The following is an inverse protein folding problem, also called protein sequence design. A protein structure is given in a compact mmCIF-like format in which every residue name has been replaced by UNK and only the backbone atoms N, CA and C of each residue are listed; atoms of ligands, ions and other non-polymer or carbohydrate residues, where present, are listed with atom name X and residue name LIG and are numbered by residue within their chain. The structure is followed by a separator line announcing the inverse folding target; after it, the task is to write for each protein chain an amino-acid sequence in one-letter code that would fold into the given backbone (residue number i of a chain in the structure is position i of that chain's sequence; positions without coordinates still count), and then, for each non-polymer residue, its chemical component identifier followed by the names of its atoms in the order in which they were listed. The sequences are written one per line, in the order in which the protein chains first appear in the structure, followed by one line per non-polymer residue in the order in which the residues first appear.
data_IF_653091836890
#
_entry.id   IF_653091836890
#
_cell.length_a   1.000
_cell.length_b   1.000
_cell.length_c   1.000
_cell.angle_alpha   90.00
_cell.angle_beta   90.00
_cell.angle_gamma   90.00
#
_symmetry.space_group_name_H-M   'P 1'
#
loop_
_entity.id
_entity.type
_entity.pdbx_description
1 polymer ?
#
# COMPACT_ATOMS: atom_id res chain seq x y z
N UNK A 1 -12.36 19.06 -7.68
CA UNK A 1 -12.85 18.45 -6.60
C UNK A 1 -13.82 17.61 -7.38
N UNK A 2 -15.17 17.78 -7.99
CA UNK A 2 -16.48 17.00 -8.48
C UNK A 2 -16.23 16.40 -9.67
N UNK A 3 -15.12 17.23 -10.66
CA UNK A 3 -14.42 16.22 -11.99
C UNK A 3 -13.71 14.50 -11.40
N UNK A 4 -12.88 14.80 -10.40
CA UNK A 4 -12.02 13.91 -9.91
C UNK A 4 -13.06 12.54 -9.69
N UNK A 5 -13.92 13.12 -8.60
CA UNK A 5 -14.66 11.55 -7.70
C UNK A 5 -15.33 11.22 -9.34
N UNK A 6 -16.23 12.33 -10.17
CA UNK A 6 -16.78 11.56 -11.16
C UNK A 6 -15.94 10.16 -12.15
N UNK A 7 -14.63 11.03 -12.33
CA UNK A 7 -12.93 9.61 -13.20
C UNK A 7 -13.31 8.34 -12.13
N UNK A 8 -13.22 8.71 -10.68
CA UNK A 8 -13.02 7.80 -10.04
C UNK A 8 -14.15 6.58 -10.03
N UNK A 9 -15.41 7.14 -9.89
CA UNK A 9 -16.67 6.18 -10.02
C UNK A 9 -16.85 5.88 -11.50
N UNK A 10 -16.67 6.72 -12.57
CA UNK A 10 -16.55 6.28 -14.19
C UNK A 10 -15.96 5.42 -14.40
N UNK A 11 -14.22 5.24 -13.09
CA UNK A 11 -13.59 4.10 -13.95
C UNK A 11 -13.66 2.96 -13.27
N UNK A 12 -14.28 2.97 -12.46
CA UNK A 12 -14.96 2.06 -11.24
C UNK A 12 -15.81 0.85 -12.83
N UNK A 13 -16.96 2.07 -12.68
CA UNK A 13 -18.20 1.05 -14.05
C UNK A 13 -17.61 1.11 -15.03
N UNK A 14 -16.76 1.40 -15.89
CA UNK A 14 -16.29 1.30 -17.23
C UNK A 14 -15.51 -0.37 -17.11
N UNK A 15 -15.16 -0.42 -15.64
CA UNK A 15 -14.21 -2.19 -15.79
C UNK A 15 -15.30 -3.04 -14.98
N UNK A 16 -15.58 -4.06 -15.88
CA UNK A 16 -16.28 -5.42 -15.68
C UNK A 16 -16.26 -6.10 -14.76
N UNK A 17 -14.90 -5.90 -14.14
CA UNK A 17 -14.43 -6.30 -12.06
C UNK A 17 -14.61 -5.49 -11.62
N UNK A 18 -14.34 -4.91 -11.67
CA UNK A 18 -14.78 -3.60 -10.82
C UNK A 18 -16.23 -3.34 -10.15
N UNK A 19 -16.96 -3.68 -11.56
CA UNK A 19 -18.45 -3.26 -11.11
C UNK A 19 -18.66 -4.57 -10.61
N UNK A 20 -18.95 -5.37 -11.18
CA UNK A 20 -18.83 -6.54 -10.66
C UNK A 20 -19.01 -7.00 -8.68
N UNK A 21 -17.68 -6.21 -8.26
CA UNK A 21 -17.62 -6.31 -7.32
C UNK A 21 -17.76 -5.24 -5.85
N UNK A 22 -17.86 -3.98 -6.82
CA UNK A 22 -17.65 -2.86 -6.41
C UNK A 22 -19.72 -2.35 -7.00
N UNK A 23 -20.21 -2.55 -7.10
CA UNK A 23 -21.71 -2.01 -7.06
C UNK A 23 -22.26 -1.02 -6.46
N UNK A 24 -22.82 -0.01 -7.25
CA UNK A 24 -23.44 1.08 -6.63
C UNK A 24 -22.33 2.10 -5.73
N UNK A 25 -21.30 2.50 -6.37
CA UNK A 25 -19.81 2.62 -5.59
C UNK A 25 -20.10 4.39 -5.67
N UNK A 26 -20.88 4.98 -6.06
CA UNK A 26 -20.81 6.49 -6.22
C UNK A 26 -21.98 6.42 -4.57
N UNK A 27 -22.47 5.72 -4.42
CA UNK A 27 -23.62 5.70 -3.49
C UNK A 27 -23.54 5.71 -2.21
N UNK A 28 -22.94 4.24 -2.16
CA UNK A 28 -22.28 3.50 -1.14
C UNK A 28 -21.11 4.84 -0.37
N UNK A 29 -19.84 5.96 -1.31
CA UNK A 29 -19.32 6.31 -0.63
C UNK A 29 -19.93 7.39 -0.42
N UNK A 30 -21.09 8.03 -1.02
CA UNK A 30 -21.75 9.44 -0.23
C UNK A 30 -22.72 9.48 0.58
N UNK A 31 -23.06 7.89 0.94
CA UNK A 31 -23.58 7.34 2.32
C UNK A 31 -22.60 7.17 3.84
N UNK A 32 -21.24 6.95 3.06
CA UNK A 32 -20.19 6.90 3.97
C UNK A 32 -20.02 8.57 4.80
N UNK A 33 -20.51 9.29 3.71
CA UNK A 33 -19.51 11.17 3.39
C UNK A 33 -20.81 11.58 4.93
N UNK A 34 -22.33 11.16 4.10
CA UNK A 34 -23.46 11.89 4.73
C UNK A 34 -23.23 11.56 5.94
N UNK A 35 -23.19 9.65 6.58
CA UNK A 35 -23.06 9.19 8.23
C UNK A 35 -22.16 10.21 8.69
N UNK A 36 -21.17 10.22 8.09
CA UNK A 36 -19.63 10.77 9.16
C UNK A 36 -19.95 12.40 9.47
N UNK A 37 -20.90 12.73 8.65
CA UNK A 37 -21.17 14.58 8.90
C UNK A 37 -22.42 14.36 10.20
N UNK A 38 -23.18 13.51 10.24
CA UNK A 38 -23.91 13.07 11.06
C UNK A 38 -23.58 12.53 12.66
N UNK A 39 -22.61 11.72 12.48
CA UNK A 39 -22.17 11.06 13.36
C UNK A 39 -20.00 11.04 13.30
N UNK A 40 -19.38 12.08 13.24
CA UNK A 40 -18.14 12.09 13.05
C UNK A 40 -17.37 11.07 14.12
N UNK A 41 -16.51 10.56 13.69
CA UNK A 41 -15.24 9.46 14.39
C UNK A 41 -14.42 9.99 14.58
N UNK A 42 -13.41 9.58 15.30
CA UNK A 42 -11.97 10.00 16.02
C UNK A 42 -10.96 8.42 15.03
N UNK A 43 -9.59 9.02 14.58
CA UNK A 43 -9.21 8.70 14.14
C UNK A 43 -7.60 9.16 14.66
N UNK A 44 -6.23 8.00 14.75
CA UNK A 44 -4.99 8.29 15.20
C UNK A 44 -4.01 8.38 14.87
N UNK A 45 -3.60 9.98 14.52
CA UNK A 45 -2.54 10.52 13.61
C UNK A 45 -1.49 9.90 14.48
N UNK A 46 -0.25 9.24 13.97
CA UNK A 46 1.43 9.16 14.92
C UNK A 46 1.79 9.76 13.89
N UNK A 47 2.49 10.81 14.20
CA UNK A 47 4.01 11.87 14.01
C UNK A 47 5.17 11.00 13.63
N UNK A 48 5.43 10.73 12.50
CA UNK A 48 6.29 9.84 12.33
C UNK A 48 7.47 9.75 12.59
N UNK A 49 8.07 11.43 13.39
CA UNK A 49 9.45 11.85 13.71
C UNK A 49 9.38 11.91 15.17
N UNK A 50 7.84 11.93 16.02
CA UNK A 50 8.38 12.37 16.83
C UNK A 50 7.74 10.98 17.64
N UNK A 51 6.96 10.42 16.93
CA UNK A 51 6.14 9.06 17.60
C UNK A 51 4.99 9.30 18.48
N UNK A 52 4.81 10.87 18.84
CA UNK A 52 3.47 10.68 19.55
C UNK A 52 2.22 10.65 18.42
N UNK A 53 1.38 10.57 19.35
CA UNK A 53 -0.25 9.89 18.85
C UNK A 53 -1.13 11.03 18.93
N UNK A 54 -1.88 11.34 18.01
CA UNK A 54 -2.71 12.47 18.50
C UNK A 54 -4.14 12.25 17.52
N UNK A 55 -5.32 12.09 18.20
CA UNK A 55 -6.76 12.28 18.22
C UNK A 55 -7.38 13.22 17.15
N UNK A 56 -7.45 12.92 15.97
CA UNK A 56 -8.10 13.57 15.13
C UNK A 56 -9.78 13.36 14.67
N UNK A 57 -10.45 14.19 14.79
CA UNK A 57 -11.98 14.32 14.20
C UNK A 57 -12.08 13.70 12.40
N UNK A 58 -12.28 12.83 12.09
CA UNK A 58 -13.14 12.46 11.05
C UNK A 58 -14.59 13.00 10.57
N UNK A 59 -14.70 13.51 9.75
CA UNK A 59 -16.18 13.70 9.61
C UNK A 59 -16.45 13.80 7.82
N UNK A 60 -17.05 13.93 7.17
CA UNK A 60 -17.63 13.55 5.79
C UNK A 60 -16.67 14.70 4.91
N UNK A 61 -16.79 15.94 5.41
CA UNK A 61 -16.05 16.87 4.56
C UNK A 61 -14.57 16.66 5.30
N UNK A 62 -14.14 15.83 5.76
CA UNK A 62 -12.31 15.36 6.08
C UNK A 62 -12.20 14.23 5.35
N UNK A 63 -13.21 13.46 4.73
CA UNK A 63 -13.35 12.13 3.98
C UNK A 63 -12.73 12.67 2.76
N UNK A 64 -13.81 13.48 2.40
CA UNK A 64 -13.70 13.79 0.83
C UNK A 64 -12.24 14.63 0.68
N UNK A 65 -11.94 15.57 1.75
CA UNK A 65 -10.34 16.24 1.62
C UNK A 65 -9.42 15.11 1.82
N UNK A 66 -9.37 14.14 2.16
CA UNK A 66 -8.54 12.87 2.14
C UNK A 66 -8.69 12.09 0.94
N UNK A 67 -9.94 11.83 0.42
CA UNK A 67 -9.98 11.28 -0.92
C UNK A 67 -9.19 12.02 -1.92
N UNK A 68 -9.74 13.38 -2.29
CA UNK A 68 -9.00 14.16 -2.82
C UNK A 68 -7.27 14.32 -2.73
N UNK A 69 -6.98 14.42 -1.44
CA UNK A 69 -5.65 14.21 -0.86
C UNK A 69 -4.54 13.24 -1.70
N UNK A 70 -5.23 11.76 -1.34
CA UNK A 70 -4.62 10.30 -1.87
C UNK A 70 -4.56 10.85 -3.20
N UNK A 71 -5.68 11.25 -3.63
CA UNK A 71 -6.07 11.25 -5.66
C UNK A 71 -3.85 11.88 -5.90
N UNK A 72 -3.55 12.43 -5.64
CA UNK A 72 -2.08 13.05 -6.15
C UNK A 72 -1.18 11.72 -6.28
N UNK A 73 -1.68 10.61 -5.71
CA UNK A 73 -1.28 9.03 -6.18
C UNK A 73 -1.65 8.52 -7.15
N UNK A 74 -0.79 7.74 -8.51
CA UNK A 74 -1.18 7.38 -9.59
C UNK A 74 -2.46 5.97 -9.31
N UNK A 75 -1.87 5.58 -8.00
CA UNK A 75 -2.42 4.16 -7.90
C UNK A 75 -4.19 4.48 -7.31
N UNK A 76 -4.19 6.14 -6.58
CA UNK A 76 -5.14 6.51 -5.91
C UNK A 76 -6.53 6.07 -6.37
N UNK A 77 -7.00 5.43 -7.60
CA UNK A 77 -8.03 5.35 -8.70
C UNK A 77 -8.24 3.82 -8.18
N UNK A 78 -7.37 3.17 -8.45
CA UNK A 78 -7.24 1.33 -8.09
C UNK A 78 -7.45 1.08 -7.27
N UNK A 79 -7.03 1.71 -5.55
CA UNK A 79 -7.53 1.17 -4.18
C UNK A 79 -8.48 1.92 -3.95
N UNK A 80 -9.29 3.14 -4.54
CA UNK A 80 -10.99 3.39 -3.93
C UNK A 80 -11.64 2.72 -3.75
N UNK A 81 -12.43 2.06 -4.84
CA UNK A 81 -13.35 1.05 -4.57
C UNK A 81 -13.21 0.08 -3.37
N UNK A 82 -12.25 -0.29 -2.88
CA UNK A 82 -11.59 -1.49 -1.93
C UNK A 82 -12.04 -0.08 -0.59
N UNK A 83 -10.98 0.81 -0.76
CA UNK A 83 -10.95 1.83 0.89
C UNK A 83 -12.66 1.94 1.02
N UNK A 84 -13.72 2.34 0.22
CA UNK A 84 -15.41 2.58 -0.19
C UNK A 84 -15.81 1.25 1.10
N UNK A 85 -15.38 0.04 0.30
CA UNK A 85 -16.02 -0.89 1.62
C UNK A 85 -15.29 -1.01 3.05
N UNK A 86 -14.20 -0.52 3.16
CA UNK A 86 -13.61 -0.27 4.03
C UNK A 86 -13.88 0.59 5.37
N UNK A 87 -14.11 1.69 5.05
CA UNK A 87 -15.12 2.62 5.63
C UNK A 87 -16.55 2.85 5.56
N UNK A 88 -17.39 1.62 4.74
CA UNK A 88 -18.48 1.36 5.32
C UNK A 88 -18.48 0.75 6.40
N UNK A 89 -17.77 -0.34 6.37
CA UNK A 89 -17.12 -1.26 7.73
C UNK A 89 -16.63 -0.24 8.86
N UNK A 90 -16.43 0.60 8.80
CA UNK A 90 -15.74 1.80 9.94
C UNK A 90 -14.17 1.47 9.73
N UNK A 91 -13.78 1.05 9.07
CA UNK A 91 -11.74 0.42 9.15
C UNK A 91 -11.51 1.78 8.30
N UNK A 92 -10.67 2.60 9.55
CA UNK A 92 -10.15 3.87 8.60
C UNK A 92 -8.28 3.79 8.82
N UNK A 93 -7.84 2.49 9.03
CA UNK A 93 -6.26 2.10 9.24
C UNK A 93 -5.84 2.81 7.57
N UNK A 94 -6.19 2.99 6.79
CA UNK A 94 -5.64 3.84 5.46
C UNK A 94 -5.60 5.11 6.02
N UNK A 95 -6.44 5.79 6.30
CA UNK A 95 -6.05 7.07 6.60
C UNK A 95 -5.66 7.53 8.36
N UNK A 96 -5.60 6.40 9.14
CA UNK A 96 -4.17 6.83 10.17
C UNK A 96 -3.08 6.49 9.25
N UNK A 97 -2.67 5.60 8.52
CA UNK A 97 -1.60 5.61 8.50
C UNK A 97 -0.76 6.71 7.16
N UNK A 98 -1.95 7.30 6.18
CA UNK A 98 -1.36 8.10 5.14
C UNK A 98 -1.94 9.64 5.65
N UNK A 99 -2.65 9.93 6.65
CA UNK A 99 -3.12 11.40 6.47
C UNK A 99 -1.51 11.75 7.22
N UNK A 100 -1.09 10.97 8.95
CA UNK A 100 0.04 11.92 9.23
C UNK A 100 1.27 12.34 8.56
N UNK A 101 1.38 11.65 6.89
CA UNK A 101 2.64 12.01 6.35
C UNK A 101 2.19 13.43 5.45
N UNK A 102 0.51 13.83 5.61
CA UNK A 102 0.16 14.86 4.72
C UNK A 102 0.23 16.31 6.26
N UNK A 103 -0.28 15.22 7.15
CA UNK A 103 -0.58 16.78 8.43
C UNK A 103 0.50 16.68 9.17
N UNK A 104 1.50 15.96 9.24
CA UNK A 104 2.73 16.09 9.66
C UNK A 104 4.21 16.93 8.95
N UNK A 105 3.55 16.94 7.71
CA UNK A 105 4.46 17.24 6.11
C UNK A 105 4.93 18.87 7.05
N UNK A 106 6.26 19.21 7.02
CA UNK A 106 6.88 20.52 7.52
C UNK A 106 8.32 20.75 6.32
N UNK A 107 7.82 20.27 5.23
CA UNK A 107 8.75 20.31 3.75
C UNK A 107 8.14 21.69 2.93
N UNK A 108 6.87 21.69 3.24
CA UNK A 108 6.42 22.88 2.23
C UNK A 108 6.58 23.66 3.11
N UNK A 109 7.03 24.56 2.09
CA UNK A 109 7.20 26.19 2.34
C UNK A 109 5.84 27.20 2.01
N UNK A 110 5.12 27.34 3.24
CA UNK A 110 3.46 27.70 3.56
C UNK A 110 3.98 29.97 3.47
N UNK A 111 5.04 30.20 3.61
CA UNK A 111 5.29 31.61 4.04
C UNK A 111 5.27 31.93 2.53
N UNK A 112 5.86 30.95 1.09
CA UNK A 112 6.79 31.25 0.26
C UNK A 112 5.04 31.02 -0.63
N UNK A 113 4.45 30.28 -0.03
CA UNK A 113 3.03 29.76 -1.26
C UNK A 113 2.03 30.49 -1.00
N UNK A 114 2.21 31.24 0.33
CA UNK A 114 1.16 32.36 0.62
C UNK A 114 1.66 33.48 -0.09
N UNK A 115 3.06 34.01 0.10
CA UNK A 115 3.67 34.99 -0.73
C UNK A 115 3.22 35.12 -2.28
N UNK A 116 3.27 33.95 -2.78
CA UNK A 116 2.78 33.81 -4.64
C UNK A 116 1.53 33.65 -4.66
N UNK A 117 0.62 32.90 -4.18
CA UNK A 117 -0.49 32.60 -4.42
C UNK A 117 -1.77 34.48 -4.30
N UNK A 118 -1.04 34.65 -2.99
CA UNK A 118 -2.19 36.28 -2.38
C UNK A 118 -1.64 37.24 -3.83
N UNK A 119 -0.48 36.83 -4.06
CA UNK A 119 0.24 38.68 -5.37
C UNK A 119 -0.90 38.00 -6.61
N UNK A 120 -0.91 36.78 -6.68
CA UNK A 120 -1.34 36.50 -8.02
C UNK A 120 -2.58 36.51 -8.41
N UNK A 121 -3.48 35.68 -7.02
CA UNK A 121 -4.89 35.00 -7.55
C UNK A 121 -5.83 35.46 -7.09
N UNK A 122 -5.25 36.41 -5.38
CA UNK A 122 -5.88 36.35 -4.60
C UNK A 122 -7.77 37.65 -4.48
N UNK A 123 -7.99 37.77 -6.13
CA UNK A 123 -9.12 38.98 -6.31
C UNK A 123 -10.36 37.78 -6.57
N UNK A 124 -10.05 36.70 -6.77
CA UNK A 124 -11.66 35.80 -6.96
C UNK A 124 -12.63 36.10 -6.11
N UNK A 125 -14.12 36.52 -6.81
CA UNK A 125 -15.64 36.31 -6.06
C UNK A 125 -15.69 34.54 -5.57
N UNK A 126 -15.61 34.46 -4.86
CA UNK A 126 -16.14 32.83 -4.17
C UNK A 126 -17.65 33.08 -4.74
N UNK A 127 -18.59 34.02 -4.63
CA UNK A 127 -19.96 33.92 -4.84
C UNK A 127 -20.07 33.32 -6.28
N UNK A 128 -19.30 33.99 -7.20
CA UNK A 128 -19.45 34.16 -8.37
C UNK A 128 -19.00 32.81 -9.07
N UNK A 129 -18.72 31.54 -8.63
CA UNK A 129 -18.44 30.17 -9.06
C UNK A 129 -19.53 29.43 -9.28
N UNK A 130 -19.67 29.24 -10.30
CA UNK A 130 -20.88 28.13 -10.71
C UNK A 130 -21.04 26.91 -10.08
N UNK A 131 -21.77 26.75 -8.90
CA UNK A 131 -22.17 25.06 -8.07
C UNK A 131 -22.96 24.46 -9.19
N UNK A 132 -23.81 24.65 -10.13
CA UNK A 132 -25.03 23.94 -10.94
C UNK A 132 -24.49 22.79 -11.74
N UNK A 133 -24.27 21.47 -11.41
CA UNK A 133 -24.13 20.31 -11.42
C UNK A 133 -23.18 19.39 -10.58
N UNK A 134 -22.53 20.30 -9.77
CA UNK A 134 -21.91 19.79 -8.66
C UNK A 134 -22.44 18.86 -7.75
N UNK A 135 -22.39 17.96 -6.85
CA UNK A 135 -22.73 17.17 -6.28
C UNK A 135 -23.08 18.04 -4.79
N UNK A 136 -24.02 18.01 -4.05
CA UNK A 136 -23.98 18.35 -3.27
C UNK A 136 -23.10 18.54 -1.43
N UNK A 137 -22.86 17.33 -1.14
CA UNK A 137 -21.70 16.99 -0.43
C UNK A 137 -20.70 18.30 -0.98
N UNK A 138 -19.85 18.29 -2.25
CA UNK A 138 -19.29 18.56 -2.70
C UNK A 138 -18.99 20.08 -2.53
N UNK A 139 -20.09 20.72 -3.14
CA UNK A 139 -20.76 22.10 -3.12
C UNK A 139 -20.46 22.66 -1.51
N UNK A 140 -20.71 21.96 -1.06
CA UNK A 140 -21.03 22.74 0.71
C UNK A 140 -19.67 22.95 1.05
N UNK A 141 -18.82 21.51 1.07
CA UNK A 141 -17.41 21.64 1.74
C UNK A 141 -16.48 22.78 0.33
N UNK A 142 -16.73 22.90 -0.87
CA UNK A 142 -15.92 23.91 -1.56
C UNK A 142 -16.24 24.84 -1.28
N UNK A 143 -17.20 26.08 -1.13
CA UNK A 143 -17.40 27.02 -0.60
C UNK A 143 -17.07 27.43 0.88
N UNK A 144 -17.04 26.17 1.64
CA UNK A 144 -16.11 26.86 3.00
C UNK A 144 -14.81 26.99 3.17
N UNK A 145 -14.08 25.87 2.52
CA UNK A 145 -12.84 25.42 2.25
C UNK A 145 -12.04 27.23 1.30
N UNK A 146 -13.14 27.36 0.48
CA UNK A 146 -12.73 28.91 -0.18
C UNK A 146 -12.77 30.16 -0.34
N UNK A 147 -13.69 30.04 1.22
CA UNK A 147 -14.05 31.24 2.15
C UNK A 147 -12.53 31.22 3.28
N UNK A 148 -13.07 30.31 3.96
CA UNK A 148 -12.03 30.21 5.23
C UNK A 148 -10.54 30.05 4.83
N UNK A 149 -10.11 29.41 4.19
CA UNK A 149 -8.76 29.39 3.71
C UNK A 149 -7.89 29.97 2.85
N UNK A 150 -7.95 30.59 1.83
CA UNK A 150 -7.49 31.53 0.86
C UNK A 150 -7.65 32.72 1.14
N UNK A 151 -8.99 33.18 0.93
CA UNK A 151 -9.38 34.93 1.07
C UNK A 151 -8.86 35.48 2.33
N UNK A 152 -9.24 34.66 3.39
CA UNK A 152 -8.89 35.11 4.59
C UNK A 152 -7.59 34.83 5.04
N UNK A 153 -6.74 34.01 5.13
CA UNK A 153 -5.24 34.00 4.89
C UNK A 153 -4.68 34.85 4.19
N UNK A 154 -5.26 35.06 2.63
CA UNK A 154 -4.38 36.59 2.09
C UNK A 154 -5.11 38.32 2.63
N UNK A 155 -5.75 37.91 3.08
CA UNK A 155 -6.41 39.06 3.97
C UNK A 155 -5.54 39.73 5.38
N UNK A 156 -5.28 38.14 5.93
CA UNK A 156 -4.11 38.46 6.78
C UNK A 156 -2.59 38.72 6.61
N UNK A 157 -2.32 38.20 5.64
CA UNK A 157 -0.96 38.10 4.90
C UNK A 157 -0.81 39.24 4.30
N UNK A 158 -0.98 39.81 3.24
CA UNK A 158 -1.44 41.25 3.15
C UNK A 158 0.06 41.74 2.39
N UNK A 159 -0.29 40.64 1.30
CA UNK A 159 1.11 40.94 0.20
C UNK A 159 0.51 41.57 -0.58
N UNK A 160 1.71 42.74 -1.58
CA UNK A 160 1.08 43.38 -2.68
C UNK A 160 0.27 42.46 -3.52
N UNK A 161 -0.79 42.73 -4.59
CA UNK A 161 -1.03 42.15 -5.77
C UNK A 161 -0.44 42.11 -6.73
N UNK A 162 -0.03 41.55 -7.66
CA UNK A 162 1.04 41.70 -9.03
C UNK A 162 -0.20 42.33 -9.60
N UNK A 163 0.25 43.49 -11.42
CA UNK A 163 -0.63 43.51 -12.13
C UNK A 163 -1.28 42.54 -13.00
N UNK A 164 -2.54 43.02 -13.39
CA UNK A 164 -3.32 41.86 -14.04
C UNK A 164 -2.78 41.25 -14.91
N UNK A 165 -1.53 41.67 -15.75
CA UNK A 165 -1.07 40.92 -16.80
C UNK A 165 -0.33 39.58 -16.35
N UNK A 166 -0.03 39.35 -15.10
CA UNK A 166 0.16 38.16 -14.11
C UNK A 166 -0.96 36.83 -14.84
N UNK A 167 -2.07 37.51 -14.71
CA UNK A 167 -3.30 36.57 -15.20
C UNK A 167 -3.80 36.72 -16.57
N UNK A 168 -2.86 36.93 -17.45
CA UNK A 168 -2.93 37.26 -19.15
C UNK A 168 -2.24 35.65 -19.74
N UNK A 169 -3.26 35.07 -20.59
CA UNK A 169 -2.44 34.14 -21.16
C UNK A 169 -1.48 34.21 -21.71
N UNK A 170 -0.71 32.94 -21.32
CA UNK A 170 1.01 32.84 -22.33
C UNK A 170 0.42 32.58 -24.11
N UNK A 171 0.91 33.46 -25.19
CA UNK A 171 1.24 33.19 -26.30
C UNK A 171 2.38 33.22 -26.96
N UNK A 172 2.35 32.08 -27.66
CA UNK A 172 3.43 31.65 -27.77
C UNK A 172 3.73 30.50 -29.25
N UNK A 173 4.62 30.58 -29.81
CA UNK A 173 5.29 29.87 -31.06
C UNK A 173 6.46 28.54 -30.61
N UNK A 174 7.00 28.46 -29.33
CA UNK A 174 7.85 28.32 -29.26
C UNK A 174 7.30 26.27 -28.84
N UNK A 175 7.79 25.56 -29.66
CA UNK A 175 7.36 23.90 -29.45
C UNK A 175 7.28 23.39 -27.52
N UNK A 176 5.79 22.99 -27.48
CA UNK A 176 5.56 22.85 -26.34
C UNK A 176 4.69 21.57 -25.67
N UNK A 177 5.47 21.17 -24.86
CA UNK A 177 4.31 19.81 -24.43
C UNK A 177 3.87 19.99 -23.04
N UNK A 178 2.44 19.44 -23.41
CA UNK A 178 1.74 19.72 -21.82
C UNK A 178 1.10 18.10 -22.24
N UNK A 179 1.96 17.93 -20.31
CA UNK A 179 1.29 16.53 -19.86
C UNK A 179 0.69 16.70 -18.42
N UNK A 180 -0.46 15.70 -18.94
CA UNK A 180 -1.51 15.74 -17.50
C UNK A 180 -1.79 14.06 -16.89
N UNK A 181 -2.18 13.89 -16.21
CA UNK A 181 -2.75 12.95 -15.51
C UNK A 181 -4.53 13.01 -15.56
N UNK A 182 -5.11 12.00 -15.94
CA UNK A 182 -6.44 11.62 -16.00
C UNK A 182 -6.96 11.82 -14.95
N UNK A 183 -5.98 11.84 -13.45
CA UNK A 183 -6.52 11.63 -12.07
C UNK A 183 -6.34 12.72 -11.69
N UNK A 184 -5.26 13.65 -12.25
CA UNK A 184 -4.87 14.84 -11.65
C UNK A 184 -6.17 16.05 -10.67
N UNK A 185 -5.93 15.66 -9.75
CA UNK A 185 -6.65 16.72 -9.20
C UNK A 185 -6.28 17.69 -8.84
N UNK A 186 -5.52 18.23 -8.96
CA UNK A 186 -5.03 20.01 -8.62
C UNK A 186 -4.70 20.39 -10.54
N UNK A 187 -4.43 19.94 -11.41
CA UNK A 187 -3.77 20.40 -12.54
C UNK A 187 -4.38 19.50 -14.00
N UNK A 188 -5.83 19.36 -14.03
CA UNK A 188 -6.63 17.85 -14.88
C UNK A 188 -5.90 18.66 -16.03
N UNK A 189 -6.45 17.96 -17.38
CA UNK A 189 -6.38 17.77 -18.43
C UNK A 189 -6.99 19.04 -19.58
N UNK A 190 -8.09 19.15 -18.72
CA UNK A 190 -8.68 20.84 -19.21
C UNK A 190 -7.89 21.76 -19.62
N UNK A 191 -7.09 22.16 -18.07
CA UNK A 191 -6.42 23.02 -17.86
C UNK A 191 -5.46 23.57 -18.71
N UNK A 192 -4.95 22.14 -19.43
CA UNK A 192 -4.21 22.13 -20.55
C UNK A 192 -4.39 21.82 -22.30
N UNK A 193 -5.51 21.57 -21.72
CA UNK A 193 -6.45 22.45 -23.48
C UNK A 193 -6.44 23.71 -23.31
N UNK A 194 -6.50 24.47 -21.95
CA UNK A 194 -7.04 25.67 -22.36
C UNK A 194 -5.57 26.46 -22.49
N UNK A 195 -4.65 26.27 -21.81
CA UNK A 195 -3.32 26.42 -22.10
C UNK A 195 -2.85 26.24 -23.69
N UNK A 196 -3.46 25.12 -24.36
CA UNK A 196 -2.90 24.94 -25.77
C UNK A 196 -3.52 25.64 -26.87
N UNK A 197 -4.49 26.81 -26.16
CA UNK A 197 -5.44 27.73 -27.06
C UNK A 197 -4.64 28.68 -27.55
N UNK A 198 -3.28 29.41 -26.84
CA UNK A 198 -2.52 30.45 -27.34
C UNK A 198 -1.13 29.55 -27.14
N UNK A 199 -1.03 27.97 -27.21
CA UNK A 199 0.51 27.96 -27.69
C UNK A 199 0.02 27.34 -28.73
N UNK A 200 0.70 27.75 -30.38
CA UNK A 200 0.71 27.87 -31.70
C UNK A 200 0.98 26.14 -32.30
N UNK A 201 2.42 26.01 -31.71
CA UNK A 201 2.89 24.73 -31.56
C UNK A 201 2.95 23.83 -30.27
N UNK A 202 1.67 23.20 -30.00
CA UNK A 202 1.77 22.32 -28.63
C UNK A 202 1.38 20.80 -28.84
N UNK A 203 2.14 20.00 -28.01
CA UNK A 203 2.15 18.59 -28.45
C UNK A 203 0.50 18.34 -26.66
N UNK A 204 -0.88 18.25 -27.20
CA UNK A 204 -0.84 17.85 -25.76
C UNK A 204 -1.61 16.10 -25.71
N UNK A 205 -0.65 15.61 -24.63
CA UNK A 205 -1.00 14.34 -24.13
C UNK A 205 -1.33 13.98 -22.53
N UNK A 206 -2.63 12.92 -22.39
CA UNK A 206 -2.94 12.52 -21.13
C UNK A 206 -2.34 11.17 -20.49
N UNK A 207 -2.08 11.13 -19.48
CA UNK A 207 -2.08 9.84 -19.49
C UNK A 207 -3.16 9.19 -18.51
N UNK A 208 -3.79 8.40 -19.17
CA UNK A 208 -5.29 7.79 -18.48
C UNK A 208 -5.37 7.07 -17.01
N UNK A 209 -4.17 6.42 -16.98
CA UNK A 209 -4.05 6.03 -15.35
C UNK A 209 -2.59 6.81 -14.50
N UNK A 210 -2.52 8.11 -15.03
CA UNK A 210 -1.48 9.36 -13.83
C UNK A 210 -2.62 10.28 -13.26
N UNK A 211 -1.51 10.70 -12.47
CA UNK A 211 -2.26 11.53 -11.85
C UNK A 211 -1.19 13.11 -11.73
N UNK A 212 -1.43 13.56 -10.64
CA UNK A 212 -0.66 14.95 -10.51
C UNK A 212 0.84 14.87 -11.18
N UNK A 213 1.72 15.52 -11.69
CA UNK A 213 2.74 15.48 -12.02
C UNK A 213 3.00 14.36 -12.62
N UNK A 214 2.40 14.50 -13.95
CA UNK A 214 2.97 12.91 -15.01
C UNK A 214 3.96 12.73 -15.62
N UNK A 215 5.19 13.80 -15.11
CA UNK A 215 6.49 13.76 -15.51
C UNK A 215 6.75 12.92 -14.08
N UNK A 216 7.50 11.29 -14.38
CA UNK A 216 8.43 10.63 -13.64
C UNK A 216 7.66 9.94 -13.11
N UNK A 217 6.02 9.83 -13.45
CA UNK A 217 5.05 8.49 -12.93
C UNK A 217 5.19 7.19 -13.61
N UNK A 218 5.75 7.17 -14.86
CA UNK A 218 6.06 5.79 -15.54
C UNK A 218 7.00 5.86 -16.78
N UNK A 219 7.41 4.89 -17.30
CA UNK A 219 8.44 5.02 -18.41
C UNK A 219 7.95 5.61 -19.72
N UNK A 220 6.60 5.29 -19.81
CA UNK A 220 5.97 5.73 -20.61
C UNK A 220 5.87 7.22 -21.07
N UNK A 221 5.11 7.95 -19.73
CA UNK A 221 5.48 9.54 -19.78
C UNK A 221 6.61 9.75 -19.83
N UNK A 222 7.64 9.40 -19.17
CA UNK A 222 9.11 9.46 -18.73
C UNK A 222 9.47 9.53 -20.36
N UNK A 223 9.16 8.86 -21.48
CA UNK A 223 9.52 8.53 -23.17
C UNK A 223 8.67 9.50 -23.81
N UNK A 224 7.63 9.62 -23.63
CA UNK A 224 7.26 11.49 -24.11
C UNK A 224 8.27 12.04 -24.26
N UNK A 225 8.66 12.72 -22.93
CA UNK A 225 9.11 13.92 -22.32
C UNK A 225 10.68 13.75 -23.07
N UNK A 226 11.01 12.56 -23.04
CA UNK A 226 12.36 12.58 -23.39
C UNK A 226 12.54 12.60 -25.03
N UNK A 227 11.04 11.67 -25.89
CA UNK A 227 11.47 12.24 -27.36
C UNK A 227 11.06 13.33 -27.67
N UNK A 228 9.99 14.53 -26.62
CA UNK A 228 9.77 16.02 -26.84
C UNK A 228 11.46 16.51 -27.18
N UNK A 229 11.77 16.31 -25.77
CA UNK A 229 13.04 17.36 -25.40
C UNK A 229 14.66 17.19 -26.80
N UNK A 230 14.42 15.22 -27.08
CA UNK A 230 15.45 15.04 -28.35
C UNK A 230 14.61 15.92 -29.70
N UNK A 231 14.12 15.95 -30.12
CA UNK A 231 12.79 17.01 -31.16
C UNK A 231 11.90 17.62 -30.98
N UNK A 232 11.63 18.67 -30.28
CA UNK A 232 10.54 19.05 -30.36
C UNK A 232 9.85 19.60 -31.45
N UNK A 233 10.56 19.78 -32.82
CA UNK A 233 9.69 19.88 -33.90
C UNK A 233 8.66 18.73 -34.17
N UNK A 234 9.19 17.57 -33.49
CA UNK A 234 8.53 16.24 -34.29
C UNK A 234 7.39 15.90 -32.34
N UNK A 235 5.83 15.22 -33.30
CA UNK A 235 5.11 14.85 -32.22
C UNK A 235 5.81 13.34 -31.44
N UNK A 236 6.03 13.43 -29.95
CA UNK A 236 6.63 12.46 -29.39
C UNK A 236 5.59 11.24 -29.83
N UNK A 237 6.17 10.03 -29.75
CA UNK A 237 5.22 8.72 -29.73
C UNK A 237 4.77 8.47 -27.89
N UNK A 238 3.10 9.00 -27.88
CA UNK A 238 2.70 9.05 -26.82
C UNK A 238 1.45 7.81 -26.69
N UNK A 239 1.65 6.36 -27.89
CA UNK A 239 1.05 5.67 -27.70
C UNK A 239 1.04 4.41 -26.64
N UNK A 240 1.63 4.76 -25.36
CA UNK A 240 1.64 3.80 -24.18
C UNK A 240 1.14 4.32 -22.95
N UNK A 241 0.03 5.49 -23.68
CA UNK A 241 -0.41 6.15 -22.95
C UNK A 241 -1.51 5.82 -23.02
N UNK A 242 -2.68 5.66 -21.84
CA UNK A 242 -3.71 4.44 -22.42
C UNK A 242 -3.46 3.32 -21.94
N UNK A 243 -2.51 2.59 -21.62
CA UNK A 243 -2.52 0.95 -21.51
C UNK A 243 -3.02 0.67 -20.07
N UNK A 244 -4.07 0.71 -19.82
CA UNK A 244 -4.56 0.49 -18.47
C UNK A 244 -4.84 -0.95 -18.66
N UNK A 245 -4.18 -1.88 -17.40
CA UNK A 245 -4.08 -3.33 -17.48
C UNK A 245 -5.14 -4.01 -17.21
N UNK A 246 -5.99 -5.13 -17.23
CA UNK A 246 -6.91 -5.88 -16.91
C UNK A 246 -6.09 -5.99 -15.41
N UNK A 247 -7.20 -6.06 -14.28
CA UNK A 247 -6.33 -6.24 -12.73
C UNK A 247 -6.14 -5.76 -12.36
N UNK A 248 -5.93 -3.88 -12.78
CA UNK A 248 -5.61 -2.70 -12.12
C UNK A 248 -5.84 -2.33 -10.75
N UNK A 249 -7.57 -2.82 -10.35
CA UNK A 249 -8.25 -2.41 -9.26
C UNK A 249 -8.01 -3.53 -8.46
N UNK A 250 -8.31 -2.90 -7.36
CA UNK A 250 -7.83 -4.15 -5.51
C UNK A 250 -9.09 -5.02 -5.95
N UNK A 251 -8.98 -6.24 -6.23
CA UNK A 251 -10.47 -6.74 -5.07
C UNK A 251 -10.67 -6.83 -4.29
N UNK A 252 -12.04 -6.81 -4.03
CA UNK A 252 -13.27 -6.81 -3.03
C UNK A 252 -12.40 -8.15 -1.90
N UNK A 253 -12.02 -9.17 -2.72
CA UNK A 253 -11.72 -10.17 -1.45
C UNK A 253 -10.25 -10.05 -1.33
N UNK A 254 -9.74 -9.21 -0.29
CA UNK A 254 -8.26 -9.49 0.16
C UNK A 254 -8.20 -9.83 1.64
N UNK A 255 -6.79 -10.49 1.79
CA UNK A 255 -6.00 -10.56 2.90
C UNK A 255 -5.48 -9.45 3.20
N UNK A 256 -6.12 -9.13 4.57
CA UNK A 256 -4.91 -7.93 5.35
C UNK A 256 -3.61 -8.92 5.59
N UNK A 257 -2.34 -8.66 5.44
CA UNK A 257 -0.81 -8.78 6.28
C UNK A 257 -0.62 -7.72 6.76
N UNK A 258 -0.33 -8.06 8.02
CA UNK A 258 0.27 -7.16 9.08
C UNK A 258 1.88 -7.05 8.48
N UNK A 259 2.09 -8.38 8.95
CA UNK A 259 3.92 -8.03 8.07
C UNK A 259 4.05 -7.07 7.02
N UNK A 260 3.58 -7.13 5.76
CA UNK A 260 3.41 -6.34 4.58
C UNK A 260 2.92 -4.74 5.21
N UNK A 261 2.21 -4.32 6.19
CA UNK A 261 2.19 -2.94 6.54
C UNK A 261 3.28 -2.63 7.53
N UNK A 262 3.80 -3.62 8.36
CA UNK A 262 5.03 -3.06 9.64
C UNK A 262 5.96 -2.78 8.14
N UNK A 263 6.52 -3.98 7.38
CA UNK A 263 7.52 -3.26 6.75
C UNK A 263 7.44 -1.95 5.62
N UNK A 264 5.95 -2.18 5.38
CA UNK A 264 5.70 -0.54 4.61
C UNK A 264 6.25 0.54 5.37
N UNK A 265 5.66 0.39 6.31
CA UNK A 265 6.22 1.94 7.58
C UNK A 265 7.98 1.39 7.99
N UNK A 266 8.34 0.75 8.14
CA UNK A 266 9.57 0.24 8.17
C UNK A 266 10.12 0.23 9.56
N UNK A 267 8.91 -0.72 10.39
CA UNK A 267 9.03 -0.66 11.72
C UNK A 267 10.29 -1.68 11.88
N UNK A 268 11.39 -0.98 12.86
CA UNK A 268 12.21 -1.55 13.39
C UNK A 268 12.34 -2.90 14.06
N UNK A 269 11.23 -3.58 14.38
CA UNK A 269 11.14 -4.14 15.34
C UNK A 269 10.53 -5.80 13.97
N UNK A 270 9.99 -5.05 13.03
CA UNK A 270 9.56 -6.25 12.43
C UNK A 270 10.46 -6.81 11.18
N UNK A 271 11.80 -5.86 11.39
CA UNK A 271 12.62 -6.49 10.54
C UNK A 271 13.66 -7.26 11.20
N UNK A 272 13.59 -6.99 12.50
CA UNK A 272 14.18 -7.89 13.59
C UNK A 272 13.60 -9.12 13.94
N UNK A 273 12.24 -9.07 13.88
CA UNK A 273 11.57 -10.64 13.72
C UNK A 273 11.90 -11.47 12.83
N UNK A 274 11.76 -10.89 11.33
CA UNK A 274 12.01 -11.24 10.22
C UNK A 274 13.44 -12.02 10.18
N UNK A 275 14.49 -11.43 10.44
CA UNK A 275 16.06 -11.72 10.78
C UNK A 275 16.27 -12.63 11.70
N UNK A 276 15.15 -12.45 12.91
CA UNK A 276 15.29 -13.36 14.01
C UNK A 276 15.24 -15.27 13.65
N UNK A 277 13.59 -15.15 12.42
CA UNK A 277 12.99 -15.59 12.34
C UNK A 277 13.81 -16.55 11.04
N UNK A 278 14.31 -16.32 10.29
CA UNK A 278 15.94 -16.59 9.72
C UNK A 278 16.67 -17.31 10.48
N UNK A 279 17.42 -17.10 11.24
CA UNK A 279 18.63 -17.42 12.06
C UNK A 279 17.39 -18.83 12.81
N UNK A 280 16.43 -18.97 13.21
CA UNK A 280 15.83 -19.83 13.71
C UNK A 280 15.63 -21.37 12.24
N UNK A 281 15.42 -20.57 11.36
CA UNK A 281 15.23 -21.81 10.39
C UNK A 281 16.28 -22.14 9.93
N UNK A 282 17.42 -21.63 9.74
CA UNK A 282 18.58 -21.59 9.57
C UNK A 282 19.41 -22.89 10.59
N UNK A 283 18.78 -22.60 12.11
CA UNK A 283 18.87 -23.77 12.89
C UNK A 283 18.29 -24.69 12.34
N UNK A 284 16.97 -25.14 11.93
CA UNK A 284 16.52 -25.69 11.73
C UNK A 284 17.28 -26.83 10.74
N UNK A 285 17.48 -25.92 9.39
CA UNK A 285 18.22 -26.24 8.19
C UNK A 285 19.26 -27.15 8.56
N UNK A 286 19.81 -27.36 9.71
CA UNK A 286 20.99 -28.21 9.72
C UNK A 286 20.53 -29.56 10.18
N UNK A 287 19.06 -30.04 10.05
CA UNK A 287 18.89 -30.99 10.33
C UNK A 287 19.40 -31.95 8.43
N UNK A 288 19.14 -31.38 7.47
CA UNK A 288 19.46 -31.63 6.15
C UNK A 288 21.13 -31.93 6.20
N UNK A 289 21.46 -31.18 7.09
CA UNK A 289 23.59 -31.65 6.51
C UNK A 289 23.70 -32.96 7.85
N UNK A 290 23.20 -32.63 9.10
CA UNK A 290 23.79 -33.60 10.14
C UNK A 290 22.90 -34.84 10.00
N UNK A 291 21.69 -34.84 9.48
CA UNK A 291 21.42 -36.28 9.72
C UNK A 291 22.01 -37.52 8.52
N UNK A 292 21.89 -36.82 7.11
CA UNK A 292 23.04 -37.67 6.64
C UNK A 292 24.13 -37.82 6.51
N UNK A 293 25.15 -36.90 7.25
CA UNK A 293 26.31 -37.43 7.88
C UNK A 293 26.40 -38.45 8.57
N UNK A 294 24.94 -38.24 9.82
CA UNK A 294 25.43 -39.22 11.00
C UNK A 294 24.88 -40.77 10.63
N UNK A 295 24.01 -40.59 9.25
CA UNK A 295 23.50 -41.95 8.73
C UNK A 295 24.85 -42.50 7.80
N UNK A 296 25.51 -41.64 7.19
CA UNK A 296 26.92 -42.58 6.43
C UNK A 296 27.78 -42.86 7.62
N UNK A 297 28.20 -41.88 8.47
CA UNK A 297 28.76 -42.80 10.05
C UNK A 297 28.61 -44.38 10.30
N UNK A 298 27.10 -44.09 10.56
CA UNK A 298 26.75 -45.52 10.77
C UNK A 298 26.87 -46.23 10.39
N UNK A 299 26.41 -45.58 8.84
CA UNK A 299 26.77 -46.82 7.61
C UNK A 299 28.25 -47.91 7.51
N UNK A 300 29.28 -46.84 7.67
CA UNK A 300 30.76 -47.14 7.79
C UNK A 300 30.98 -48.01 9.09
N UNK A 301 30.56 -47.59 10.11
CA UNK A 301 30.25 -48.48 11.55
C UNK A 301 30.04 -49.87 11.79
N UNK A 302 29.22 -50.09 10.29
CA UNK A 302 28.99 -51.27 10.67
C UNK A 302 27.56 -52.02 11.97
N UNK A 303 26.71 -50.76 12.33
CA UNK A 303 26.27 -50.86 13.58
C UNK A 303 24.90 -50.87 13.47
N UNK A 304 24.89 -52.52 13.92
CA UNK A 304 23.00 -52.92 13.95
C UNK A 304 22.28 -52.10 14.82
N UNK A 305 21.12 -51.75 13.62
CA UNK A 305 20.31 -50.87 14.28
C UNK A 305 18.60 -51.77 14.48
N UNK A 306 18.74 -51.84 16.05
CA UNK A 306 17.33 -52.23 16.85
C UNK A 306 15.99 -52.20 16.19
N UNK A 307 15.03 -52.54 15.58
CA UNK A 307 14.00 -52.46 14.29
C UNK A 307 12.70 -51.71 15.34
N UNK A 308 12.56 -51.81 16.92
CA UNK A 308 11.93 -51.07 17.49
C UNK A 308 11.71 -49.98 17.82
N UNK A 309 13.50 -49.68 17.91
CA UNK A 309 14.24 -47.96 18.03
C UNK A 309 14.19 -47.41 16.87
N UNK A 310 13.82 -48.13 15.67
CA UNK A 310 13.65 -47.09 14.68
C UNK A 310 12.58 -46.16 14.05
N UNK A 311 11.38 -47.11 14.13
CA UNK A 311 10.18 -46.60 13.83
C UNK A 311 10.37 -44.83 14.64
N UNK A 312 10.24 -44.93 15.94
CA UNK A 312 9.86 -43.34 16.69
C UNK A 312 11.42 -42.44 16.90
N UNK A 313 12.56 -43.30 16.44
CA UNK A 313 14.01 -42.37 16.11
C UNK A 313 13.69 -41.52 14.36
N UNK A 314 12.80 -41.97 13.59
CA UNK A 314 12.62 -42.01 12.04
C UNK A 314 11.42 -41.09 12.20
N UNK A 315 10.64 -40.74 13.44
CA UNK A 315 9.48 -40.86 13.35
C UNK A 315 9.38 -38.88 13.74
N UNK A 316 10.56 -39.01 14.83
CA UNK A 316 11.54 -37.68 15.68
C UNK A 316 12.26 -36.94 14.12
N UNK A 317 12.96 -37.74 13.74
CA UNK A 317 13.43 -36.65 12.64
C UNK A 317 12.80 -36.39 11.52
N UNK A 318 12.01 -37.37 11.14
CA UNK A 318 10.85 -36.72 10.32
C UNK A 318 9.59 -35.58 10.55
N UNK A 319 9.56 -35.66 12.05
CA UNK A 319 8.77 -34.55 12.31
C UNK A 319 9.55 -32.96 11.93
N UNK A 320 10.90 -33.07 12.22
CA UNK A 320 11.65 -31.96 11.66
C UNK A 320 12.07 -31.69 10.56
N UNK A 321 12.18 -32.90 9.54
CA UNK A 321 12.01 -32.48 8.16
C UNK A 321 11.30 -31.94 7.75
N UNK A 322 9.83 -32.46 8.03
CA UNK A 322 8.55 -32.29 7.72
C UNK A 322 8.48 -30.68 7.53
N UNK A 323 8.12 -30.07 8.97
CA UNK A 323 8.38 -28.99 9.57
C UNK A 323 9.35 -28.02 8.90
N UNK A 324 10.68 -27.91 8.34
CA UNK A 324 11.77 -27.65 8.07
C UNK A 324 11.29 -27.75 6.23
N UNK A 325 11.21 -28.36 5.48
CA UNK A 325 10.03 -28.37 4.19
C UNK A 325 9.35 -27.08 3.82
N UNK A 326 8.57 -27.59 5.19
CA UNK A 326 7.09 -26.55 5.31
C UNK A 326 7.06 -25.00 5.08
N UNK A 327 8.63 -25.09 6.21
CA UNK A 327 8.32 -23.62 6.66
C UNK A 327 9.84 -23.28 5.75
N UNK A 328 10.47 -23.74 4.92
CA UNK A 328 11.07 -23.11 3.92
C UNK A 328 9.81 -22.99 2.15
N UNK A 329 9.08 -23.78 2.25
CA UNK A 329 8.25 -23.69 1.48
C UNK A 329 7.04 -22.57 2.01
N UNK A 330 6.76 -22.25 2.58
CA UNK A 330 5.80 -20.96 3.21
C UNK A 330 7.00 -19.73 3.09
N UNK A 331 8.03 -19.43 3.51
CA UNK A 331 8.43 -18.17 3.24
C UNK A 331 8.94 -18.12 1.48
N UNK A 332 9.48 -19.24 0.99
CA UNK A 332 9.45 -19.16 -0.68
C UNK A 332 8.48 -18.18 -1.05
N UNK A 333 6.71 -18.81 -0.96
CA UNK A 333 6.26 -18.91 -1.08
C UNK A 333 5.11 -17.09 -0.60
N UNK A 334 5.44 -17.03 0.45
CA UNK A 334 5.08 -16.15 1.04
C UNK A 334 6.23 -14.49 0.68
N UNK A 335 7.68 -14.65 0.38
CA UNK A 335 8.20 -13.82 -0.74
C UNK A 335 7.89 -14.00 -2.19
N UNK A 336 7.61 -14.50 -2.62
CA UNK A 336 6.65 -14.21 -4.10
C UNK A 336 5.46 -13.36 -3.75
N UNK A 337 4.74 -13.57 -2.79
CA UNK A 337 3.51 -12.77 -3.14
C UNK A 337 3.77 -11.38 -2.67
N UNK A 338 4.51 -11.35 -1.41
CA UNK A 338 4.91 -10.21 -1.27
C UNK A 338 6.13 -9.65 -2.56
N UNK A 339 6.68 -9.86 -2.83
CA UNK A 339 7.27 -9.13 -4.25
C UNK A 339 6.05 -8.83 -4.94
N UNK A 340 5.21 -10.09 -5.31
CA UNK A 340 4.03 -9.32 -6.09
C UNK A 340 3.18 -8.17 -6.02
N UNK A 341 3.01 -8.55 -4.62
CA UNK A 341 2.15 -7.12 -3.66
C UNK A 341 3.22 -5.79 -3.42
N UNK A 342 4.28 -6.06 -3.21
CA UNK A 342 5.15 -4.77 -3.21
C UNK A 342 5.29 -3.67 -3.87
N UNK A 343 4.54 -4.06 -5.56
CA UNK A 343 4.62 -3.20 -6.37
C UNK A 343 3.37 -3.00 -7.20
N UNK A 344 2.02 -1.94 -7.15
CA UNK A 344 1.04 -1.43 -7.11
C UNK A 344 0.13 -1.43 -6.13
N UNK A 345 -1.28 -1.41 -6.45
CA UNK A 345 -2.23 -1.17 -5.64
C UNK A 345 -2.49 -1.76 -4.11
N UNK A 346 -2.17 -2.85 -4.38
CA UNK A 346 -2.25 -3.77 -3.18
C UNK A 346 -1.52 -3.41 -2.41
N UNK A 347 -0.40 -2.78 -2.89
CA UNK A 347 1.08 -2.68 -1.88
C UNK A 347 0.45 -1.43 -0.97
N UNK A 348 -0.04 -0.56 -1.14
CA UNK A 348 -0.49 0.67 -0.50
C UNK A 348 -1.44 0.48 0.46
N UNK A 349 -2.30 -0.91 0.35
CA UNK A 349 -3.46 -1.34 0.98
C UNK A 349 -2.37 -2.54 1.98
N UNK A 350 -1.53 -2.66 2.04
CA UNK A 350 -0.36 -4.48 2.94
C UNK A 350 -1.81 -4.86 2.23
N UNK A 351 -2.21 -5.30 1.32
CA UNK A 351 -3.25 -6.41 0.91
C UNK A 351 -2.69 -7.52 0.14
N UNK A 352 -3.06 -8.88 0.05
CA UNK A 352 -2.68 -9.86 -0.77
C UNK A 352 -4.03 -11.10 -1.23
N UNK A 353 -4.06 -10.97 -2.62
CA UNK A 353 -5.40 -11.41 -3.24
C UNK A 353 -5.74 -12.80 -2.29
N UNK A 354 -7.25 -13.07 -2.00
CA UNK A 354 -7.76 -14.29 -1.36
C UNK A 354 -7.21 -15.63 -2.21
N UNK A 355 -6.84 -15.33 -3.03
CA UNK A 355 -6.12 -16.86 -4.05
C UNK A 355 -4.74 -17.21 -2.73
N UNK A 356 -4.06 -16.38 -2.28
CA UNK A 356 -3.24 -16.35 -1.32
C UNK A 356 -3.54 -17.58 0.10
N UNK A 357 -5.04 -17.61 0.51
CA UNK A 357 -5.31 -18.58 1.46
C UNK A 357 -4.88 -19.16 1.66
N UNK A 358 -4.22 -20.33 1.27
CA UNK A 358 -4.07 -21.80 1.60
C UNK A 358 -2.25 -21.60 2.34
N UNK A 359 -1.73 -20.25 1.77
CA UNK A 359 -0.62 -19.74 2.43
C UNK A 359 -1.00 -19.87 3.87
N UNK A 360 -1.53 -18.82 4.42
CA UNK A 360 -2.36 -18.90 5.66
C UNK A 360 -2.30 -19.72 6.49
N UNK A 361 -2.61 -21.33 6.00
CA UNK A 361 -3.11 -22.08 6.79
C UNK A 361 -1.56 -22.91 7.02
N UNK A 362 -0.83 -22.76 6.21
CA UNK A 362 0.50 -23.35 6.98
C UNK A 362 1.18 -23.02 8.35
N UNK A 363 1.36 -21.60 8.76
CA UNK A 363 1.69 -21.00 10.09
C UNK A 363 1.11 -21.99 11.26
N UNK A 364 -0.30 -22.10 10.68
CA UNK A 364 -1.01 -23.26 12.15
C UNK A 364 -0.70 -24.87 11.85
N UNK A 365 -0.56 -25.24 10.27
CA UNK A 365 -0.03 -26.37 10.19
C UNK A 365 1.69 -26.39 11.00
N UNK A 366 2.79 -25.77 10.60
CA UNK A 366 3.72 -25.52 11.85
C UNK A 366 3.16 -25.63 12.96
N UNK A 367 2.69 -25.05 13.72
CA UNK A 367 1.90 -24.80 15.26
C UNK A 367 1.84 -26.44 15.60
N UNK A 368 1.35 -26.34 15.23
CA UNK A 368 0.88 -28.45 15.07
C UNK A 368 1.96 -29.15 15.40
N UNK A 369 2.51 -29.28 14.09
CA UNK A 369 3.75 -29.80 14.22
C UNK A 369 4.91 -29.49 15.00
N UNK A 370 5.06 -28.22 15.62
CA UNK A 370 5.46 -27.88 16.70
C UNK A 370 5.41 -28.41 18.30
N UNK A 371 4.24 -28.32 18.02
CA UNK A 371 3.71 -29.38 19.68
C UNK A 371 4.10 -30.75 19.28
N UNK A 372 3.88 -31.59 18.24
CA UNK A 372 3.53 -32.97 18.06
C UNK A 372 5.66 -33.32 18.56
N UNK A 373 6.77 -32.12 18.04
CA UNK A 373 7.83 -32.38 18.35
C UNK A 373 8.65 -32.25 19.53
N UNK A 374 7.82 -31.09 20.19
CA UNK A 374 8.18 -31.04 21.76
C UNK A 374 7.66 -31.41 22.36
N UNK A 375 6.39 -32.36 22.16
CA UNK A 375 5.85 -33.78 23.05
C UNK A 375 7.09 -34.42 22.58
N UNK A 376 7.41 -35.03 21.51
CA UNK A 376 8.45 -35.84 21.28
C UNK A 376 9.69 -36.02 21.95
N UNK A 377 10.25 -34.32 21.94
CA UNK A 377 11.33 -33.62 23.10
C UNK A 377 11.51 -34.71 24.45
N UNK A 378 10.01 -34.63 24.48
CA UNK A 378 9.69 -34.47 26.45
C UNK A 378 9.86 -35.96 26.39
N UNK A 379 9.30 -36.95 25.46
CA UNK A 379 9.34 -38.21 25.54
C UNK A 379 10.57 -38.89 25.13
N UNK A 380 11.20 -38.77 24.44
CA UNK A 380 12.40 -38.66 24.93
C UNK A 380 13.40 -38.56 26.03
N UNK A 381 13.39 -37.55 26.66
CA UNK A 381 14.13 -37.46 27.76
C UNK A 381 13.99 -38.64 28.55
N UNK A 382 12.15 -38.37 28.79
CA UNK A 382 11.54 -39.12 29.87
C UNK A 382 12.23 -41.05 29.16
N UNK A 383 11.99 -41.46 28.10
CA UNK A 383 12.49 -42.61 27.90
C UNK A 383 13.51 -43.11 27.63
N UNK A 384 15.06 -41.92 27.85
CA UNK A 384 15.88 -41.87 27.51
C UNK A 384 17.10 -42.46 25.92
N UNK A 385 15.26 -42.39 25.18
CA UNK A 385 16.33 -42.37 23.69
C UNK A 385 17.42 -42.05 22.99
N UNK A 386 18.06 -42.74 22.84
CA UNK A 386 19.53 -42.46 21.89
C UNK A 386 20.07 -42.32 23.05
N UNK A 387 21.79 -41.46 21.95
CA UNK A 387 22.48 -40.78 23.12
C UNK A 387 22.69 -39.78 23.78
N UNK A 388 23.02 -39.29 24.37
CA UNK A 388 22.59 -37.63 25.21
C UNK A 388 23.56 -36.92 24.40
N UNK A 389 23.88 -36.90 23.44
CA UNK A 389 24.40 -35.87 22.16
C UNK A 389 23.47 -36.00 20.86
N UNK A 390 22.44 -36.89 20.87
CA UNK A 390 21.23 -36.85 19.55
C UNK A 390 19.99 -36.47 20.97
N UNK A 391 19.79 -36.10 22.00
CA UNK A 391 18.65 -35.67 22.60
C UNK A 391 19.56 -34.51 22.96
N UNK A 392 20.52 -33.59 23.10
CA UNK A 392 20.69 -32.69 23.25
C UNK A 392 20.86 -31.81 22.01
N UNK A 393 21.61 -32.38 20.28
CA UNK A 393 20.66 -32.09 19.41
C UNK A 393 19.30 -31.95 18.97
N UNK A 394 18.42 -33.08 19.60
CA UNK A 394 16.82 -32.36 19.21
C UNK A 394 16.37 -31.45 19.90
N UNK A 395 16.61 -31.40 21.05
CA UNK A 395 16.35 -30.15 22.08
C UNK A 395 16.59 -28.91 21.15
N UNK A 396 18.26 -28.52 20.73
CA UNK A 396 18.67 -27.48 20.22
C UNK A 396 17.81 -27.69 18.92
N UNK A 397 17.25 -28.42 17.49
CA UNK A 397 16.08 -28.13 17.14
C UNK A 397 14.71 -27.54 17.20
N UNK A 398 14.18 -28.25 18.72
CA UNK A 398 12.94 -28.09 19.15
C UNK A 398 12.69 -26.40 19.55
N UNK A 399 14.26 -26.20 20.17
CA UNK A 399 14.25 -24.22 20.66
C UNK A 399 14.13 -23.69 19.40
N UNK A 400 14.47 -24.16 17.90
CA UNK A 400 15.11 -23.31 16.92
C UNK A 400 13.39 -23.24 16.31
N UNK A 401 12.67 -24.58 16.15
CA UNK A 401 11.22 -25.08 16.15
C UNK A 401 10.09 -23.81 16.86
N UNK A 402 10.77 -23.82 18.56
CA UNK A 402 9.45 -22.96 19.34
C UNK A 402 9.97 -21.56 18.93
N UNK A 403 10.87 -21.19 18.47
CA UNK A 403 11.59 -19.72 18.07
C UNK A 403 11.14 -19.25 17.06
N UNK A 404 11.08 -20.09 16.18
CA UNK A 404 10.41 -19.94 14.75
C UNK A 404 9.08 -19.29 14.92
N UNK A 405 7.94 -20.13 15.12
CA UNK A 405 7.01 -20.30 15.93
C UNK A 405 6.72 -19.05 16.46
N UNK A 406 7.22 -18.68 17.75
CA UNK A 406 7.25 -17.50 18.12
C UNK A 406 7.35 -16.38 17.13
N UNK A 407 8.64 -16.10 16.69
CA UNK A 407 8.53 -15.05 15.34
C UNK A 407 6.89 -14.96 14.63
N UNK A 408 6.82 -16.00 14.19
CA UNK A 408 5.88 -15.88 13.07
C UNK A 408 4.67 -15.21 14.31
N UNK A 409 3.83 -15.64 15.12
CA UNK A 409 3.12 -15.24 15.94
C UNK A 409 3.05 -13.90 16.25
N UNK A 410 4.46 -13.27 16.43
CA UNK A 410 4.67 -11.50 16.54
C UNK A 410 4.76 -11.02 15.35
N UNK A 411 4.83 -11.69 14.50
CA UNK A 411 4.96 -11.41 12.71
C UNK A 411 3.08 -11.07 12.23
N UNK A 412 2.29 -11.56 12.98
CA UNK A 412 0.83 -11.66 13.28
C UNK A 412 0.46 -13.00 12.00
N UNK A 413 0.97 -13.45 11.53
CA UNK A 413 0.96 -15.03 11.26
C UNK A 413 -0.29 -15.78 11.15
N UNK A 414 -0.45 -15.61 12.69
CA UNK A 414 -1.16 -16.68 13.16
C UNK A 414 -2.76 -15.64 13.15
N UNK A 415 -3.05 -14.62 12.40
CA UNK A 415 -4.15 -13.55 12.98
C UNK A 415 -4.72 -13.50 11.30
N UNK A 416 -3.73 -13.76 10.58
CA UNK A 416 -4.16 -13.30 8.94
C UNK A 416 -5.64 -14.31 8.53
N UNK A 417 -6.11 -15.00 9.34
CA UNK A 417 -7.32 -15.39 8.79
C UNK A 417 -8.14 -15.17 9.59
N UNK A 418 -8.20 -14.42 10.37
CA UNK A 418 -8.98 -14.04 11.75
C UNK A 418 -9.48 -13.11 11.78
#
# INVERSE_FOLDING_TARGET
TNRLFDHLFQACADDATCQSEYDDLEERFFAVVDNLNEEPTTVLLTDPDTGETYDMRLDGDGLLGFVYQIAYLAEAYAIFPNLVTEFEAGNYDFIEAIMPLFVFDDTISDGMYFSVICAEDADFDPTAIPLGGIRPQIAANVIEDMESSYIDMCNIWQVDRLPPVANEPVVSNIPTLLLSGEFDPITPPENATVAAENLSNSYSYVNTVGSHGAFGSDACANGVVRDFLNNPTVAPNGSCLGLAQPGDFVPADTIRVELIQQINTLDPWAVGYTLTAGLFLLGILTIFVVWPIVFIIRLIRQRPVEMGSRLLRWGRSGLILIFALLAVLFVIVLNVFIVQSVSGPMAMLSVVSSMATPLFIIPYLLGLLAVLIVAALIWSWIKKEGSIWSRLYYTFLTLCVVGYILMLALTGMFTVLI
#
